data_IF_777770299234
#
_entry.id   IF_777770299234
#
_cell.length_a   1.000
_cell.length_b   1.000
_cell.length_c   1.000
_cell.angle_alpha   90.00
_cell.angle_beta   90.00
_cell.angle_gamma   90.00
#
_symmetry.space_group_name_H-M   'P 1'
#
loop_
_entity.id
_entity.type
_entity.pdbx_description
1 polymer ?
#
# COMPACT_ATOMS: atom_id res chain seq x y z
N UNK A 1 -6.63 -14.26 4.54
CA UNK A 1 -6.64 -12.85 4.32
C UNK A 1 -7.71 -12.25 4.85
N UNK A 2 -9.04 -13.16 5.32
CA UNK A 2 -10.27 -12.61 5.55
C UNK A 2 -10.48 -12.21 6.72
N UNK A 3 -9.31 -13.41 7.86
CA UNK A 3 -9.16 -13.04 8.97
C UNK A 3 -8.53 -11.27 9.10
N UNK A 4 -7.14 -11.17 8.42
CA UNK A 4 -6.61 -10.18 8.64
C UNK A 4 -7.46 -8.57 8.21
N UNK A 5 -8.23 -8.78 7.15
CA UNK A 5 -9.16 -7.44 6.64
C UNK A 5 -10.34 -7.51 7.70
N UNK A 6 -10.89 -8.24 8.60
CA UNK A 6 -11.74 -8.17 9.81
C UNK A 6 -11.01 -7.67 10.88
N UNK A 7 -9.78 -7.67 10.98
CA UNK A 7 -9.33 -7.71 12.25
C UNK A 7 -8.93 -5.55 12.00
N UNK A 8 -8.20 -5.83 10.60
CA UNK A 8 -8.25 -4.06 10.15
C UNK A 8 -9.41 -3.44 10.27
N UNK A 9 -10.52 -4.01 9.53
CA UNK A 9 -11.74 -3.18 10.24
C UNK A 9 -12.08 -2.55 11.44
N UNK A 10 -11.92 -3.85 12.13
CA UNK A 10 -12.46 -3.61 13.58
C UNK A 10 -11.42 -2.95 14.24
N UNK A 11 -10.19 -2.72 13.93
CA UNK A 11 -9.58 -1.25 13.95
C UNK A 11 -10.06 0.11 13.81
N UNK A 12 -10.26 -0.26 12.90
CA UNK A 12 -10.61 0.84 12.04
C UNK A 12 -11.80 1.82 12.49
N UNK A 13 -12.80 1.05 12.97
CA UNK A 13 -14.21 0.96 13.56
C UNK A 13 -14.05 1.51 14.96
N UNK A 14 -12.82 0.73 15.60
CA UNK A 14 -12.83 1.46 17.03
C UNK A 14 -12.24 2.72 17.23
N UNK A 15 -11.14 3.13 15.89
CA UNK A 15 -10.37 4.40 15.80
C UNK A 15 -11.68 5.13 15.88
N UNK A 16 -12.55 5.10 14.71
CA UNK A 16 -13.34 6.18 14.22
C UNK A 16 -14.37 6.03 15.56
N UNK A 17 -14.34 5.22 16.21
CA UNK A 17 -15.54 5.70 17.27
C UNK A 17 -14.53 6.35 18.60
N UNK A 18 -13.30 5.72 18.88
CA UNK A 18 -12.79 6.82 19.99
C UNK A 18 -11.81 8.27 19.55
N UNK A 19 -11.88 8.52 18.73
CA UNK A 19 -11.18 9.85 17.88
C UNK A 19 -12.45 10.43 16.17
N UNK A 20 -13.67 10.43 16.57
CA UNK A 20 -14.47 10.77 15.76
C UNK A 20 -14.34 12.30 14.81
N UNK A 21 -13.84 13.54 15.16
CA UNK A 21 -12.82 14.26 14.92
C UNK A 21 -11.27 14.09 14.20
N UNK A 22 -10.94 13.36 14.55
CA UNK A 22 -9.49 13.62 13.74
C UNK A 22 -9.38 12.52 12.55
N UNK A 23 -8.37 13.80 11.88
CA UNK A 23 -8.06 12.74 10.48
C UNK A 23 -7.16 11.64 10.79
N UNK A 24 -7.95 10.40 10.04
CA UNK A 24 -7.21 9.56 10.09
C UNK A 24 -6.86 8.38 8.90
N UNK A 25 -5.72 8.21 8.44
CA UNK A 25 -5.09 7.93 7.46
C UNK A 25 -4.67 6.46 7.81
N UNK A 26 -4.70 5.08 6.69
CA UNK A 26 -4.22 4.00 6.71
C UNK A 26 -3.16 3.90 5.55
N UNK A 27 -2.34 3.42 6.74
CA UNK A 27 -0.74 3.17 6.26
C UNK A 27 -0.65 1.12 5.98
N UNK A 28 -0.21 0.94 5.19
CA UNK A 28 0.08 -0.28 4.83
C UNK A 28 2.06 -0.81 4.07
N UNK A 29 3.12 -1.43 4.56
CA UNK A 29 3.90 -1.84 4.32
C UNK A 29 3.91 -2.94 3.21
N UNK A 30 4.86 -3.46 2.60
CA UNK A 30 4.39 -4.76 1.91
C UNK A 30 3.51 -5.66 2.22
N UNK A 31 2.78 -6.95 2.43
CA UNK A 31 1.76 -7.40 2.28
C UNK A 31 0.87 -7.07 2.74
N UNK A 32 1.15 -5.93 4.01
CA UNK A 32 0.25 -4.91 4.51
C UNK A 32 -0.49 -3.99 3.92
N UNK A 33 0.67 -3.67 2.78
CA UNK A 33 -0.08 -2.65 2.01
C UNK A 33 -1.47 -3.54 1.14
N UNK A 34 -1.84 -4.19 1.22
CA UNK A 34 -2.80 -4.71 0.26
C UNK A 34 -4.18 -5.14 1.38
N UNK A 35 -3.41 -5.03 2.30
CA UNK A 35 -4.73 -5.18 3.36
C UNK A 35 -4.93 -3.10 3.17
N UNK A 36 -4.08 -2.57 3.60
CA UNK A 36 -4.55 -1.44 3.45
C UNK A 36 -5.82 -0.67 2.48
N UNK A 37 -5.34 -1.32 1.33
CA UNK A 37 -5.59 -0.92 -0.10
C UNK A 37 -7.17 -1.46 0.43
N UNK A 38 -7.34 -2.83 0.60
CA UNK A 38 -8.78 -3.25 0.60
C UNK A 38 -9.64 -2.33 1.88
N UNK A 39 -8.98 -2.28 3.05
CA UNK A 39 -9.30 -1.66 3.89
C UNK A 39 -10.16 -0.19 3.56
N UNK A 40 -8.99 0.37 2.67
CA UNK A 40 -9.53 2.00 2.04
C UNK A 40 -10.58 2.21 1.18
N UNK A 41 -10.76 0.77 0.31
CA UNK A 41 -11.85 0.59 -0.79
C UNK A 41 -13.29 0.13 0.00
N UNK A 42 -13.35 0.01 1.43
CA UNK A 42 -14.34 -0.38 1.60
C UNK A 42 -14.79 0.72 2.61
N UNK A 43 -13.93 1.32 3.66
CA UNK A 43 -14.75 2.16 4.61
C UNK A 43 -14.54 3.59 4.20
N UNK A 44 -13.90 4.06 3.25
CA UNK A 44 -13.93 5.42 2.26
C UNK A 44 -14.06 6.61 3.16
N UNK A 45 -14.15 6.68 4.28
CA UNK A 45 -13.93 8.05 5.44
C UNK A 45 -12.38 8.06 5.88
N UNK A 46 -11.44 7.46 5.23
CA UNK A 46 -9.93 7.96 5.58
C UNK A 46 -9.12 9.41 4.65
N UNK A 47 -8.59 9.92 5.07
CA UNK A 47 -8.38 10.88 4.84
C UNK A 47 -7.18 10.95 3.55
N UNK A 48 -6.65 9.71 3.77
CA UNK A 48 -5.75 9.92 2.81
C UNK A 48 -4.75 7.41 2.66
N UNK A 49 -4.48 7.11 1.48
CA UNK A 49 -3.89 6.29 2.15
C UNK A 49 -2.60 6.18 1.65
N UNK A 50 -1.82 5.52 2.14
CA UNK A 50 -0.40 5.31 2.05
C UNK A 50 0.34 3.74 2.23
N UNK A 51 0.93 3.44 1.08
CA UNK A 51 1.11 2.27 0.59
C UNK A 51 2.93 2.27 0.28
N UNK A 52 3.49 1.40 1.06
CA UNK A 52 5.33 1.13 1.22
C UNK A 52 5.54 -0.41 0.20
N UNK A 53 6.28 -0.47 -0.21
CA UNK A 53 6.55 -1.38 -1.25
C UNK A 53 5.63 -2.57 -1.26
N UNK A 54 4.63 -2.04 -1.92
CA UNK A 54 2.76 -2.62 -2.35
C UNK A 54 3.21 -3.21 -3.93
N UNK A 55 2.44 -3.93 -4.09
CA UNK A 55 2.49 -4.74 -5.30
C UNK A 55 0.67 -5.18 -5.59
N UNK A 56 0.65 -5.06 -7.04
CA UNK A 56 -0.08 -5.58 -7.62
C UNK A 56 -1.66 -7.16 -6.74
N UNK A 57 -0.76 -8.30 -6.84
CA UNK A 57 -0.96 -9.52 -5.96
C UNK A 57 0.18 -9.95 -5.73
N UNK A 58 -0.34 -11.26 -4.51
CA UNK A 58 0.75 -12.19 -4.26
C UNK A 58 0.87 -13.23 -5.10
N UNK A 59 0.38 -13.34 -6.35
CA UNK A 59 0.73 -14.13 -7.51
C UNK A 59 1.16 -13.18 -8.32
N UNK A 60 1.58 -11.96 -8.73
CA UNK A 60 2.56 -11.44 -9.27
C UNK A 60 4.00 -10.69 -8.44
N UNK A 61 3.90 -10.75 -7.63
CA UNK A 61 5.11 -11.24 -6.26
C UNK A 61 5.97 -12.67 -6.80
N UNK A 62 5.20 -13.17 -7.03
CA UNK A 62 5.74 -14.52 -7.08
C UNK A 62 6.14 -14.65 -8.77
N UNK A 63 5.26 -14.52 -9.46
CA UNK A 63 5.87 -14.45 -10.92
C UNK A 63 6.98 -13.58 -11.29
N UNK A 64 7.48 -12.74 -10.05
CA UNK A 64 8.61 -11.47 -10.80
C UNK A 64 10.03 -12.43 -10.22
N UNK A 65 9.58 -13.34 -9.23
CA UNK A 65 10.58 -14.14 -9.21
C UNK A 65 11.62 -15.12 -9.97
N UNK A 66 12.70 -15.92 -9.54
CA UNK A 66 13.00 -16.56 -10.33
C UNK A 66 12.53 -18.23 -10.62
N UNK A 67 11.42 -18.37 -9.61
CA UNK A 67 10.94 -19.33 -9.45
C UNK A 67 9.27 -19.01 -10.39
N UNK A 68 9.05 -18.00 -10.34
CA UNK A 68 7.66 -17.67 -11.99
C UNK A 68 7.36 -18.04 -12.23
N UNK A 69 8.47 -19.37 -12.70
CA UNK A 69 7.59 -20.30 -13.78
C UNK A 69 7.23 -21.89 -13.42
N UNK A 70 7.41 -21.69 -11.95
CA UNK A 70 6.67 -22.93 -11.50
C UNK A 70 4.99 -22.83 -11.23
N UNK A 71 4.29 -23.79 -11.49
CA UNK A 71 2.69 -23.95 -11.64
C UNK A 71 2.59 -23.80 -9.91
N UNK A 72 2.75 -23.19 -9.17
CA UNK A 72 2.09 -22.90 -8.07
C UNK A 72 0.93 -21.84 -7.17
N UNK A 73 1.07 -21.24 -8.35
CA UNK A 73 -0.27 -20.51 -8.54
C UNK A 73 -1.53 -21.23 -8.30
N UNK A 74 -1.22 -22.63 -8.72
CA UNK A 74 -2.74 -23.64 -8.26
C UNK A 74 -3.05 -23.73 -7.03
N UNK A 75 -1.85 -23.57 -6.47
CA UNK A 75 -2.02 -23.74 -4.56
C UNK A 75 -2.12 -22.62 -3.79
N UNK A 76 -2.28 -21.68 -4.08
CA UNK A 76 -2.17 -20.31 -3.64
C UNK A 76 -3.51 -20.13 -3.04
N UNK A 77 -3.69 -20.28 -2.20
CA UNK A 77 -5.26 -19.90 -1.30
C UNK A 77 -5.38 -18.33 -0.74
N UNK A 78 -4.12 -17.45 -0.59
CA UNK A 78 -4.37 -16.32 -0.64
C UNK A 78 -3.87 -15.26 -1.45
N UNK A 79 -4.50 -14.34 -2.33
CA UNK A 79 -3.83 -13.68 -3.47
C UNK A 79 -3.88 -12.07 -2.99
N UNK A 80 -3.92 -11.57 -2.08
CA UNK A 80 -4.09 -10.10 -1.80
C UNK A 80 -4.11 -9.08 -3.24
N UNK A 81 -5.16 -9.57 -3.20
CA UNK A 81 -4.83 -8.56 -4.89
C UNK A 81 -5.64 -7.37 -4.61
N UNK A 82 -4.39 -6.30 -4.35
CA UNK A 82 -4.89 -5.10 -4.37
C UNK A 82 -5.31 -4.40 -5.76
N UNK A 83 -4.37 -4.66 -6.78
CA UNK A 83 -5.03 -4.21 -8.30
C UNK A 83 -6.44 -3.96 -8.58
N UNK A 84 -7.05 -5.30 -7.98
CA UNK A 84 -9.15 -5.47 -8.11
C UNK A 84 -9.37 -3.95 -7.04
N UNK A 85 -8.78 -3.51 -6.72
CA UNK A 85 -9.15 -2.73 -5.45
C UNK A 85 -8.65 -1.21 -5.27
N UNK A 86 -8.01 -0.59 -6.01
CA UNK A 86 -7.13 0.04 -5.93
C UNK A 86 -7.81 1.35 -6.38
N UNK A 87 -8.99 0.94 -7.41
CA UNK A 87 -9.27 2.15 -7.90
C UNK A 87 -10.72 2.10 -7.22
N UNK A 88 -10.93 1.39 -6.35
CA UNK A 88 -12.20 1.96 -5.46
C UNK A 88 -11.87 2.97 -4.61
N UNK A 89 -10.80 3.65 -4.26
CA UNK A 89 -10.14 4.00 -3.06
C UNK A 89 -10.06 5.46 -3.46
N UNK A 90 -11.35 6.27 -2.44
CA UNK A 90 -11.29 7.51 -3.35
C UNK A 90 -10.38 8.80 -2.52
N UNK A 91 -9.98 8.27 -1.10
CA UNK A 91 -8.45 8.99 -0.89
C UNK A 91 -7.65 9.78 -1.45
N UNK A 92 -6.31 10.55 -1.55
CA UNK A 92 -5.37 10.19 -1.77
C UNK A 92 -4.85 9.50 -1.40
N UNK A 93 -3.42 9.03 -2.60
CA UNK A 93 -3.04 7.91 -2.14
C UNK A 93 -1.45 8.31 -2.47
N UNK A 94 -0.37 8.41 -1.25
CA UNK A 94 1.17 7.78 -1.29
C UNK A 94 1.56 6.82 -1.84
N UNK A 95 1.82 6.37 -2.36
CA UNK A 95 2.51 5.14 -3.01
C UNK A 95 4.28 5.58 -2.92
N UNK A 96 5.06 4.57 -1.93
CA UNK A 96 6.50 4.29 -1.88
C UNK A 96 7.03 3.61 -2.32
N UNK A 97 7.82 3.44 -3.33
CA UNK A 97 8.63 2.09 -3.40
C UNK A 97 10.48 2.02 -3.22
N UNK A 98 10.80 1.65 -2.52
CA UNK A 98 12.36 1.51 -2.78
C UNK A 98 13.13 0.89 -3.86
N UNK A 99 13.78 1.53 -5.00
CA UNK A 99 14.68 1.23 -5.99
C UNK A 99 15.70 0.14 -5.95
N UNK A 100 15.87 -0.11 -4.88
CA UNK A 100 17.19 -1.49 -4.47
C UNK A 100 16.25 -2.14 -3.89
N UNK A 101 14.79 -2.59 -4.07
CA UNK A 101 13.73 -3.70 -3.52
C UNK A 101 14.03 -5.02 -4.43
N UNK A 102 14.89 -6.17 -3.50
CA UNK A 102 14.91 -7.18 -4.26
C UNK A 102 13.64 -8.08 -3.29
N UNK A 103 12.75 -7.85 -2.66
CA UNK A 103 11.85 -8.78 -2.47
C UNK A 103 10.63 -8.80 -3.32
N UNK A 104 10.01 -7.07 -3.43
CA UNK A 104 8.84 -6.60 -4.33
C UNK A 104 9.67 -5.64 -5.43
N UNK A 105 9.52 -6.34 -6.37
CA UNK A 105 9.96 -5.77 -7.95
C UNK A 105 9.39 -4.17 -7.72
N UNK A 106 9.62 -3.20 -7.83
CA UNK A 106 9.39 -1.57 -7.77
C UNK A 106 8.40 -1.27 -8.81
N UNK A 107 8.87 -2.32 -9.90
CA UNK A 107 7.27 -2.02 -11.11
C UNK A 107 6.05 -2.55 -10.35
N UNK A 108 6.15 -3.08 -9.52
CA UNK A 108 4.68 -4.23 -9.27
C UNK A 108 4.37 -2.91 -8.37
N UNK A 109 4.80 -2.60 -7.21
CA UNK A 109 4.35 -0.84 -6.66
C UNK A 109 3.70 0.24 -7.69
N UNK A 110 4.69 0.70 -8.82
CA UNK A 110 4.22 1.09 -9.76
C UNK A 110 3.08 0.73 -10.27
N UNK A 111 2.78 -0.60 -10.94
CA UNK A 111 1.74 -1.08 -11.63
C UNK A 111 0.50 -0.78 -10.69
N UNK A 112 0.67 -0.65 -9.40
CA UNK A 112 -0.45 -0.60 -8.64
C UNK A 112 -0.64 0.73 -8.37
N UNK A 113 0.27 1.87 -8.23
CA UNK A 113 -0.17 3.25 -8.44
C UNK A 113 -1.03 3.70 -9.62
N UNK A 114 -0.65 2.80 -10.91
CA UNK A 114 -1.15 3.48 -11.92
C UNK A 114 -2.39 3.26 -11.68
N UNK A 115 -2.99 2.21 -11.10
CA UNK A 115 -4.56 2.14 -11.12
C UNK A 115 -5.50 2.85 -10.24
N UNK A 116 -4.56 3.38 -9.49
CA UNK A 116 -5.85 4.37 -8.77
C UNK A 116 -6.01 5.27 -9.41
N UNK A 117 -7.57 5.84 -8.99
CA UNK A 117 -8.19 7.06 -9.64
C UNK A 117 -8.01 7.97 -8.92
N UNK A 118 -7.74 8.40 -7.32
CA UNK A 118 -7.98 8.71 -7.12
C UNK A 118 -6.54 10.36 -6.76
N UNK A 119 -6.35 11.41 -6.65
CA UNK A 119 -4.96 12.11 -6.47
C UNK A 119 -4.18 11.52 -5.75
N UNK A 120 -2.92 11.23 -6.80
CA UNK A 120 -1.88 10.31 -5.92
C UNK A 120 -0.52 11.17 -6.58
N UNK A 121 1.00 10.45 -5.78
CA UNK A 121 1.52 10.76 -6.09
C UNK A 121 2.94 9.50 -5.63
N UNK A 122 3.67 9.29 -6.91
CA UNK A 122 4.53 7.92 -6.55
C UNK A 122 5.68 8.61 -6.22
N UNK A 123 6.49 8.16 -5.13
CA UNK A 123 8.05 8.07 -5.05
C UNK A 123 8.85 7.18 -4.65
N UNK A 124 10.11 7.01 -5.67
CA UNK A 124 10.84 6.23 -6.12
C UNK A 124 11.94 6.44 -4.70
N UNK A 125 12.32 5.77 -4.21
CA UNK A 125 13.69 5.81 -2.84
C UNK A 125 14.82 5.35 -3.55
N UNK A 126 15.78 6.22 -3.94
CA UNK A 126 17.16 6.15 -4.64
C UNK A 126 17.82 5.75 -2.86
N UNK A 127 19.39 4.23 -3.46
CA UNK A 127 19.60 3.92 -2.09
C UNK A 127 18.84 2.76 -1.42
N UNK A 128 17.47 3.47 -1.03
CA UNK A 128 17.31 1.87 -0.40
C UNK A 128 16.73 0.54 -0.50
N UNK A 129 16.21 -0.05 -0.01
CA UNK A 129 16.02 -1.45 0.08
C UNK A 129 14.44 -1.73 0.67
N UNK A 130 14.19 -2.96 0.49
CA UNK A 130 12.65 -3.16 1.47
C UNK A 130 12.48 -2.82 2.71
N UNK A 131 13.32 -2.45 3.48
CA UNK A 131 12.94 -2.37 4.86
C UNK A 131 12.95 -1.06 5.32
N UNK A 132 13.72 -0.23 4.67
CA UNK A 132 14.26 1.13 4.53
C UNK A 132 13.39 2.34 3.80
N UNK A 133 12.91 2.15 3.15
CA UNK A 133 12.40 3.23 2.44
C UNK A 133 11.95 5.08 2.90
N UNK A 134 11.24 4.81 4.05
CA UNK A 134 10.92 5.55 5.19
C UNK A 134 11.84 6.05 5.78
N UNK A 135 12.78 5.62 6.00
CA UNK A 135 14.64 5.98 6.62
C UNK A 135 14.88 6.83 5.60
N UNK A 136 15.48 6.13 4.57
CA UNK A 136 16.65 6.52 3.50
C UNK A 136 15.75 7.34 2.76
N UNK A 137 14.87 7.39 2.57
CA UNK A 137 13.17 8.46 1.78
C UNK A 137 12.97 9.90 2.63
N UNK A 138 13.48 9.61 3.94
CA UNK A 138 12.97 10.87 4.89
C UNK A 138 12.27 11.86 4.14
N UNK A 139 13.52 12.60 3.89
CA UNK A 139 13.18 13.94 3.25
C UNK A 139 12.27 14.21 1.98
N UNK A 140 11.81 13.28 0.85
CA UNK A 140 11.20 13.33 0.17
C UNK A 140 9.69 12.79 0.75
N UNK A 141 9.89 11.58 1.59
CA UNK A 141 8.37 11.45 2.43
C UNK A 141 8.32 12.24 2.68
N UNK A 142 8.72 12.93 3.70
CA UNK A 142 7.89 14.07 4.49
C UNK A 142 7.24 15.31 3.36
N UNK A 143 7.90 15.98 2.56
CA UNK A 143 7.83 16.84 1.43
C UNK A 143 6.40 16.05 0.59
N UNK A 144 6.36 14.87 0.41
CA UNK A 144 5.09 14.09 -0.34
C UNK A 144 4.11 14.18 0.67
N UNK A 145 4.23 13.81 2.38
CA UNK A 145 3.00 13.65 2.97
C UNK A 145 2.61 15.11 3.06
N UNK A 146 3.59 16.21 3.21
CA UNK A 146 3.16 17.82 3.19
C UNK A 146 2.06 18.04 2.03
N UNK A 147 2.78 17.89 0.64
CA UNK A 147 1.81 18.23 0.10
C UNK A 147 0.95 17.76 -0.73
N UNK A 148 0.34 16.24 -0.15
CA UNK A 148 -0.63 15.48 -0.63
C UNK A 148 -1.61 15.53 0.26
N UNK A 149 -1.35 15.83 1.63
CA UNK A 149 -2.10 15.14 2.95
C UNK A 149 -1.92 16.64 3.72
N UNK A 150 -1.12 17.30 3.61
CA UNK A 150 -1.05 18.51 4.81
C UNK A 150 -0.27 18.34 6.06
N UNK A 151 0.07 16.98 6.08
CA UNK A 151 0.51 16.29 7.48
C UNK A 151 2.38 16.36 7.74
N UNK A 152 3.12 16.25 8.78
CA UNK A 152 4.51 15.96 8.57
C UNK A 152 5.45 17.43 8.78
N UNK A 153 4.62 18.41 9.32
CA UNK A 153 5.57 19.65 10.00
C UNK A 153 5.84 19.45 11.10
#
# INVERSE_FOLDING_TARGET
>A
ETLVAEDARAAWTWLAREHPDARRFVFGHSLGAAVAVRLAAEVQDEAGLIVEGGFTSSLDVLRSTRWGWLPVATLMTQHFDAASRIADVGSPLLAVHAAGDTMVAPQLGRALYEKAAAPKRFALVEGAVHEDADVVGEPAYREALRALFGIGG
#
